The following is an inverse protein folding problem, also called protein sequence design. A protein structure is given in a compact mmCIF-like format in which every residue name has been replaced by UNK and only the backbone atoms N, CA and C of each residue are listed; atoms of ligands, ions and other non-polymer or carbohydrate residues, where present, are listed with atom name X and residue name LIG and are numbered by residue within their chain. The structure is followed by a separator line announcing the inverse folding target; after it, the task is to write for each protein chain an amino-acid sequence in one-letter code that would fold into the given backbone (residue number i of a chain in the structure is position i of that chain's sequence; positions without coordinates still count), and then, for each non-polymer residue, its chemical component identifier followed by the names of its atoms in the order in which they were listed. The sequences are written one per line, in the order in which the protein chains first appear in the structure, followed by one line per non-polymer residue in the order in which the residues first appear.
data_IF_371272909503
#
_entry.id   IF_371272909503
#
_cell.length_a   1.000
_cell.length_b   1.000
_cell.length_c   1.000
_cell.angle_alpha   90.00
_cell.angle_beta   90.00
_cell.angle_gamma   90.00
#
_symmetry.space_group_name_H-M   'P 1'
#
loop_
_entity.id
_entity.type
_entity.pdbx_description
1 polymer ?
#
# COMPACT_ATOMS: atom_id res chain seq x y z
N UNK A 1 0.25 -29.54 8.40
CA UNK A 1 -0.87 -28.92 7.19
C UNK A 1 0.19 -28.69 6.05
N UNK A 2 -0.17 -28.88 4.68
CA UNK A 2 0.04 -28.70 3.77
C UNK A 2 0.86 -26.97 3.96
N UNK A 3 1.71 -26.89 3.37
CA UNK A 3 1.90 -25.35 2.99
C UNK A 3 0.99 -24.66 1.87
N UNK A 4 0.21 -23.34 1.57
CA UNK A 4 -0.44 -22.99 0.81
C UNK A 4 0.85 -22.69 -0.50
N UNK A 5 0.25 -23.43 -1.71
CA UNK A 5 0.93 -23.03 -2.98
C UNK A 5 -0.18 -22.22 -3.97
N UNK A 6 0.38 -21.81 -5.00
CA UNK A 6 -0.01 -21.22 -6.14
C UNK A 6 0.55 -21.65 -7.30
N UNK A 7 0.40 -21.25 -8.54
CA UNK A 7 0.75 -21.87 -9.75
C UNK A 7 0.92 -20.70 -10.60
N UNK A 8 2.66 -20.17 -10.99
CA UNK A 8 3.35 -19.02 -11.32
C UNK A 8 2.74 -19.73 -13.35
N UNK A 9 1.71 -18.51 -13.94
CA UNK A 9 1.85 -18.77 -15.18
C UNK A 9 2.85 -17.51 -16.02
N UNK A 10 3.51 -16.68 -15.01
CA UNK A 10 4.71 -15.72 -15.78
C UNK A 10 5.74 -15.56 -14.98
N UNK A 11 6.90 -15.37 -15.15
CA UNK A 11 7.46 -15.68 -16.80
C UNK A 11 7.42 -16.54 -17.46
N UNK A 12 7.51 -17.91 -16.31
CA UNK A 12 7.45 -19.25 -16.69
C UNK A 12 6.42 -19.75 -16.03
N UNK A 13 6.03 -20.74 -16.50
CA UNK A 13 4.80 -21.44 -15.95
C UNK A 13 6.00 -22.71 -14.72
N UNK A 14 4.88 -22.43 -13.73
CA UNK A 14 4.95 -23.34 -12.50
C UNK A 14 4.05 -23.83 -11.98
N UNK A 15 3.38 -25.34 -11.99
CA UNK A 15 2.90 -25.55 -11.43
C UNK A 15 2.30 -25.54 -10.11
N UNK A 16 3.40 -25.46 -9.12
CA UNK A 16 3.48 -25.01 -7.68
C UNK A 16 4.45 -24.62 -7.00
N UNK A 17 4.04 -23.21 -6.85
CA UNK A 17 5.18 -22.39 -6.37
C UNK A 17 4.37 -21.87 -4.79
N UNK A 18 5.52 -22.02 -3.40
CA UNK A 18 5.41 -21.30 -1.96
C UNK A 18 4.22 -20.17 -2.31
N UNK A 19 3.92 -19.85 -1.40
CA UNK A 19 3.11 -19.00 -1.28
C UNK A 19 3.29 -17.76 -0.07
N UNK A 20 3.96 -18.52 0.64
CA UNK A 20 4.69 -17.72 1.66
C UNK A 20 6.39 -17.15 1.13
N UNK A 21 6.79 -16.09 1.31
CA UNK A 21 7.90 -15.92 0.84
C UNK A 21 7.81 -15.32 -0.90
N UNK A 22 6.75 -15.88 -1.46
CA UNK A 22 6.57 -15.15 -3.22
C UNK A 22 6.84 -14.07 -3.30
N UNK A 23 6.39 -13.03 -2.41
CA UNK A 23 6.43 -11.50 -2.88
C UNK A 23 8.24 -11.03 -2.57
N UNK A 24 8.51 -11.58 -0.91
CA UNK A 24 9.62 -11.42 -0.64
C UNK A 24 10.57 -11.83 -1.38
N UNK A 25 11.01 -12.49 -2.52
CA UNK A 25 11.21 -13.06 -3.47
C UNK A 25 11.79 -11.85 -4.27
N UNK A 26 10.97 -10.88 -4.67
CA UNK A 26 11.44 -9.71 -5.66
C UNK A 26 12.27 -8.32 -4.90
N UNK A 27 12.67 -8.95 -3.91
CA UNK A 27 14.17 -7.66 -2.97
C UNK A 27 13.32 -6.92 -2.92
N UNK A 28 12.05 -6.20 -2.75
CA UNK A 28 12.02 -4.32 -2.98
C UNK A 28 12.67 -4.13 -2.04
N UNK A 29 13.26 -4.06 -1.04
CA UNK A 29 14.03 -3.66 -0.32
C UNK A 29 15.30 -2.84 -0.49
N UNK A 30 15.95 -4.01 -1.79
CA UNK A 30 17.30 -3.82 -2.10
C UNK A 30 17.45 -2.48 -3.33
N UNK A 31 16.03 -1.60 -3.23
CA UNK A 31 16.03 -1.06 -4.02
C UNK A 31 17.14 -0.12 -4.33
N UNK A 32 18.05 0.24 -3.20
CA UNK A 32 19.32 0.62 -3.44
C UNK A 32 20.34 0.76 -4.32
N UNK A 33 20.15 -0.12 -5.04
CA UNK A 33 20.99 -0.93 -6.49
C UNK A 33 20.37 -0.42 -7.37
N UNK A 34 18.95 1.03 -7.43
CA UNK A 34 18.53 1.61 -8.63
C UNK A 34 18.59 2.99 -7.98
N UNK A 35 19.08 3.87 -8.84
CA UNK A 35 19.58 5.33 -8.58
C UNK A 35 18.11 6.39 -8.13
N UNK A 36 16.97 6.03 -7.53
CA UNK A 36 15.75 6.55 -7.43
C UNK A 36 14.90 5.27 -6.24
N UNK A 37 14.15 5.94 -5.53
CA UNK A 37 13.44 5.42 -4.67
C UNK A 37 12.17 4.67 -5.41
N UNK A 38 12.05 3.19 -4.84
CA UNK A 38 11.03 2.54 -5.74
C UNK A 38 9.33 2.31 -4.67
N UNK A 39 9.00 3.15 -5.41
CA UNK A 39 7.45 3.83 -5.01
C UNK A 39 6.63 2.09 -5.79
N UNK A 40 5.89 1.27 -4.62
CA UNK A 40 4.82 0.52 -5.11
C UNK A 40 3.41 0.84 -4.09
N UNK A 41 2.62 0.04 -4.90
CA UNK A 41 1.26 0.00 -4.43
C UNK A 41 0.42 -1.09 -4.61
N UNK A 42 -0.42 -2.30 -4.00
CA UNK A 42 -1.10 -3.03 -4.02
C UNK A 42 -2.76 -2.73 -3.65
N UNK A 43 -3.70 -3.46 -3.99
CA UNK A 43 -5.00 -3.35 -4.47
C UNK A 43 -5.69 -4.71 -4.72
N UNK A 44 -6.82 -4.87 -3.63
CA UNK A 44 -7.31 -6.60 -3.85
C UNK A 44 -8.73 -5.73 -4.60
N UNK A 45 -9.31 -6.70 -5.51
CA UNK A 45 -10.30 -6.12 -6.59
C UNK A 45 -11.32 -7.52 -6.47
N UNK A 46 -12.47 -7.06 -6.73
CA UNK A 46 -13.54 -8.47 -7.19
C UNK A 46 -13.06 -8.35 -8.73
N UNK A 47 -13.89 -9.17 -9.79
CA UNK A 47 -13.72 -9.39 -11.04
C UNK A 47 -14.32 -8.44 -12.06
N UNK A 48 -15.25 -7.34 -11.34
CA UNK A 48 -16.15 -6.41 -12.01
C UNK A 48 -15.10 -4.66 -11.26
N UNK A 49 -14.02 -5.24 -10.81
CA UNK A 49 -12.83 -3.69 -9.95
C UNK A 49 -13.14 -3.31 -8.95
N UNK A 50 -14.43 -3.61 -7.94
CA UNK A 50 -14.60 -3.15 -7.05
C UNK A 50 -13.38 -3.35 -5.82
N UNK A 51 -13.03 -2.63 -5.09
CA UNK A 51 -11.85 -2.32 -4.37
C UNK A 51 -12.87 -2.61 -2.50
N UNK A 52 -13.84 -1.89 -2.64
CA UNK A 52 -14.57 -1.35 -1.77
C UNK A 52 -15.94 -1.06 -2.09
N UNK A 53 -17.38 -1.51 -1.14
CA UNK A 53 -18.76 -1.33 -1.28
C UNK A 53 -19.02 -0.93 -0.38
N UNK A 54 -20.31 -0.04 -0.09
CA UNK A 54 -21.28 0.45 1.06
C UNK A 54 -21.34 -1.24 1.47
N UNK A 55 -21.84 -1.76 2.83
CA UNK A 55 -21.98 -2.42 3.65
C UNK A 55 -23.45 -2.14 3.25
N UNK A 56 -24.14 -3.41 3.16
CA UNK A 56 -25.80 -3.35 2.97
C UNK A 56 -26.22 -2.78 4.58
N UNK A 57 -26.33 -2.91 5.02
CA UNK A 57 -26.80 -2.61 6.51
C UNK A 57 -26.40 -1.04 7.04
N UNK A 58 -25.50 -0.61 7.22
CA UNK A 58 -24.46 0.15 8.04
C UNK A 58 -23.92 1.21 6.90
N UNK A 59 -24.10 1.16 5.55
CA UNK A 59 -24.00 1.94 4.28
C UNK A 59 -22.50 2.28 4.43
N UNK A 60 -21.52 2.00 5.62
CA UNK A 60 -20.24 2.17 5.51
C UNK A 60 -19.44 1.93 4.15
N UNK A 61 -18.55 2.24 3.09
CA UNK A 61 -18.23 1.95 2.67
C UNK A 61 -16.41 1.11 3.04
N UNK A 62 -16.43 0.20 2.91
CA UNK A 62 -15.11 -0.44 2.77
C UNK A 62 -14.66 -1.96 2.48
N UNK A 63 -13.61 -2.69 2.44
CA UNK A 63 -12.88 -3.50 1.69
C UNK A 63 -14.19 -4.91 2.24
N UNK A 64 -14.87 -5.17 1.22
CA UNK A 64 -15.86 -6.59 1.28
C UNK A 64 -15.40 -7.57 1.24
N UNK A 65 -15.90 -8.08 2.80
CA UNK A 65 -15.41 -9.55 3.32
C UNK A 65 -15.37 -10.69 2.39
N UNK A 66 -15.60 -10.56 1.21
CA UNK A 66 -16.33 -11.66 0.19
C UNK A 66 -14.91 -11.61 -0.43
N UNK A 67 -14.06 -10.22 -0.81
CA UNK A 67 -12.97 -10.65 -1.46
C UNK A 67 -11.62 -10.82 -0.60
N UNK A 68 -12.15 -10.54 0.84
CA UNK A 68 -10.57 -10.91 1.78
C UNK A 68 -10.44 -11.85 2.15
N UNK A 69 -9.16 -12.19 2.29
CA UNK A 69 -8.31 -13.76 2.51
C UNK A 69 -7.51 -13.84 3.32
N UNK A 70 -7.33 -14.62 3.85
CA UNK A 70 -5.51 -14.55 4.74
C UNK A 70 -4.20 -15.22 3.84
N UNK A 71 -4.69 -15.68 2.38
CA UNK A 71 -3.53 -15.40 1.28
C UNK A 71 -3.23 -14.06 0.64
N UNK A 72 -4.12 -13.55 0.47
CA UNK A 72 -3.92 -12.43 0.07
C UNK A 72 -3.23 -11.39 1.24
N UNK A 73 -4.04 -11.18 2.58
CA UNK A 73 -3.28 -10.61 3.51
C UNK A 73 -1.63 -11.24 3.75
N UNK A 74 -1.21 -12.52 3.62
CA UNK A 74 0.12 -12.62 3.98
C UNK A 74 0.88 -12.20 2.40
N UNK A 75 0.60 -11.99 1.32
CA UNK A 75 1.28 -11.45 0.67
C UNK A 75 1.21 -9.68 0.52
N UNK A 76 0.20 -9.29 1.36
CA UNK A 76 -0.25 -8.00 1.77
C UNK A 76 1.19 -7.83 2.62
N UNK A 77 1.37 -8.39 3.95
CA UNK A 77 2.23 -8.19 4.90
C UNK A 77 3.71 -8.61 4.08
N UNK A 78 4.08 -9.21 3.59
CA UNK A 78 5.54 -9.82 2.62
C UNK A 78 5.88 -8.41 1.82
N UNK A 79 4.99 -7.48 1.55
CA UNK A 79 5.11 -6.00 0.58
C UNK A 79 5.61 -5.29 1.84
N UNK A 80 4.43 -5.30 2.91
CA UNK A 80 5.06 -4.32 3.56
C UNK A 80 6.54 -4.67 4.53
N UNK A 81 6.96 -5.88 4.73
CA UNK A 81 7.81 -6.10 5.47
C UNK A 81 9.47 -6.24 4.75
N UNK A 82 8.79 -5.52 3.12
CA UNK A 82 10.02 -5.13 2.50
C UNK A 82 10.11 -3.73 2.00
N UNK A 83 9.00 -2.62 2.61
CA UNK A 83 8.88 -1.46 2.58
C UNK A 83 9.95 -0.37 3.83
N UNK A 84 10.45 0.41 3.49
CA UNK A 84 11.11 1.29 4.74
C UNK A 84 9.92 2.15 5.61
N UNK A 85 9.37 2.80 4.19
CA UNK A 85 7.93 3.44 4.88
C UNK A 85 6.69 3.23 4.35
N UNK A 86 6.06 3.22 4.81
CA UNK A 86 4.31 3.24 4.20
C UNK A 86 3.40 4.43 4.12
N UNK A 87 3.33 4.74 3.12
CA UNK A 87 2.38 5.67 2.66
C UNK A 87 1.01 5.35 2.92
N UNK A 88 0.37 6.09 4.16
CA UNK A 88 -1.01 5.82 4.29
C UNK A 88 -1.76 7.01 4.52
N UNK A 89 -3.00 7.35 4.13
CA UNK A 89 -3.79 8.42 4.41
C UNK A 89 -4.95 8.85 5.96
N UNK A 90 -5.18 10.08 5.65
CA UNK A 90 -5.35 10.86 6.96
C UNK A 90 -6.91 9.71 7.28
N UNK A 91 -7.61 9.39 6.16
CA UNK A 91 -8.71 8.50 6.25
C UNK A 91 -8.75 7.54 7.18
N UNK A 92 -7.78 6.76 6.65
CA UNK A 92 -7.57 5.63 7.39
C UNK A 92 -6.93 5.34 8.50
N UNK A 93 -6.20 6.89 9.12
CA UNK A 93 -5.66 7.28 10.59
C UNK A 93 -7.23 7.04 11.26
N UNK A 94 -7.65 8.25 10.90
CA UNK A 94 -9.15 8.18 11.46
C UNK A 94 -10.00 7.23 11.58
N UNK A 95 -10.13 6.04 10.62
CA UNK A 95 -10.57 4.81 11.37
C UNK A 95 -10.41 3.96 11.93
N UNK A 96 -8.42 3.53 12.05
CA UNK A 96 -8.29 3.27 12.90
C UNK A 96 -8.32 3.22 14.66
N UNK A 97 -8.24 4.76 14.31
CA UNK A 97 -8.88 5.55 15.75
C UNK A 97 -9.85 5.60 16.28
N UNK A 98 -10.94 4.90 15.71
CA UNK A 98 -12.20 5.10 15.76
C UNK A 98 -12.53 3.27 15.77
N UNK A 99 -11.23 2.75 16.13
CA UNK A 99 -11.54 1.32 15.79
C UNK A 99 -12.63 0.76 14.67
N UNK A 100 -12.80 1.33 13.42
CA UNK A 100 -13.37 0.59 12.02
C UNK A 100 -12.33 0.38 11.81
N UNK A 101 -10.69 0.39 11.31
CA UNK A 101 -10.14 -0.02 10.32
C UNK A 101 -10.56 -1.58 10.90
N UNK A 102 -10.50 -2.67 9.69
CA UNK A 102 -10.92 -3.99 9.82
C UNK A 102 -9.18 -4.79 10.24
N UNK A 103 -7.80 -4.05 10.20
CA UNK A 103 -6.95 -4.28 10.55
C UNK A 103 -5.81 -3.01 10.68
N UNK A 104 -5.15 -3.34 11.81
CA UNK A 104 -3.74 -2.51 12.00
C UNK A 104 -3.03 -2.28 10.69
N UNK A 105 -1.56 -1.48 11.14
CA UNK A 105 -0.81 -1.23 9.68
C UNK A 105 0.22 -2.35 9.73
N UNK A 106 0.60 -2.95 8.61
CA UNK A 106 1.12 -4.08 8.06
C UNK A 106 2.37 -4.47 8.71
N UNK A 107 2.80 -5.79 8.71
CA UNK A 107 3.84 -5.81 9.57
C UNK A 107 3.21 -6.61 10.81
N UNK A 108 2.05 -6.95 11.40
CA UNK A 108 1.50 -7.54 11.95
C UNK A 108 2.27 -8.21 13.75
N UNK A 109 1.55 -7.94 14.47
CA UNK A 109 2.35 -8.67 15.88
C UNK A 109 1.76 -9.93 15.76
N UNK A 110 0.75 -10.19 14.89
CA UNK A 110 0.05 -11.81 15.38
C UNK A 110 1.10 -12.88 14.94
N UNK A 111 1.43 -13.68 15.67
CA UNK A 111 2.37 -14.60 15.62
C UNK A 111 2.88 -15.76 14.28
N UNK A 112 1.32 -15.27 13.35
CA UNK A 112 1.36 -16.15 12.32
C UNK A 112 2.52 -15.19 11.30
N UNK A 113 2.76 -14.13 11.37
CA UNK A 113 3.60 -13.06 10.61
C UNK A 113 5.14 -13.12 11.55
N UNK A 114 5.36 -14.04 12.80
CA UNK A 114 6.42 -13.54 12.81
C UNK A 114 7.77 -13.77 12.35
N UNK A 115 7.53 -14.54 11.19
CA UNK A 115 8.81 -15.07 9.83
C UNK A 115 9.35 -13.68 9.44
N UNK A 116 7.86 -12.39 9.38
CA UNK A 116 8.20 -11.38 8.76
C UNK A 116 9.05 -10.55 9.19
N UNK A 117 8.99 -10.72 10.77
CA UNK A 117 10.05 -9.76 11.29
C UNK A 117 11.13 -10.08 11.69
N UNK A 118 11.67 -11.31 11.60
CA UNK A 118 12.39 -12.13 11.32
C UNK A 118 13.43 -11.97 10.47
N UNK A 119 12.35 -11.88 9.23
CA UNK A 119 13.04 -11.60 7.80
C UNK A 119 13.38 -9.99 7.62
N UNK A 120 12.94 -9.30 8.32
CA UNK A 120 13.51 -7.89 8.19
C UNK A 120 14.65 -7.57 9.10
N UNK A 121 14.96 -8.28 10.43
CA UNK A 121 16.10 -8.43 11.16
C UNK A 121 17.55 -8.72 10.41
N UNK A 122 16.52 -9.72 9.50
CA UNK A 122 17.95 -10.75 8.89
C UNK A 122 18.30 -10.20 7.54
N UNK A 123 17.89 -8.85 7.27
CA UNK A 123 17.76 -8.12 6.09
C UNK A 123 18.58 -6.85 6.73
N UNK A 124 18.67 -6.53 8.01
CA UNK A 124 19.61 -5.28 8.58
C UNK A 124 18.52 -4.16 9.00
N UNK A 125 17.05 -4.65 8.33
CA UNK A 125 15.80 -3.46 8.35
C UNK A 125 15.90 -3.26 9.74
N UNK A 126 14.92 -1.64 10.28
CA UNK A 126 13.94 -1.81 11.18
C UNK A 126 13.29 -2.71 11.19
N UNK A 127 13.00 -3.07 12.76
CA UNK A 127 11.43 -3.52 13.16
C UNK A 127 10.24 -3.48 12.44
N UNK A 128 10.21 -2.12 12.67
CA UNK A 128 8.68 -1.72 11.43
C UNK A 128 8.87 -0.91 10.62
N UNK A 129 8.54 -0.83 9.65
CA UNK A 129 8.70 0.22 8.48
C UNK A 129 8.01 1.66 9.27
N UNK A 130 8.47 2.65 8.91
CA UNK A 130 8.35 4.52 9.08
C UNK A 130 6.82 4.19 8.54
N UNK A 131 5.98 4.83 8.47
CA UNK A 131 5.01 5.57 8.25
C UNK A 131 4.32 6.93 7.81
N UNK A 132 4.33 7.69 7.02
CA UNK A 132 3.94 8.96 6.51
C UNK A 132 2.34 8.67 5.98
N UNK A 133 1.86 9.85 6.89
CA UNK A 133 0.15 9.85 6.16
C UNK A 133 0.25 11.14 5.41
N UNK A 134 -0.65 11.39 4.37
CA UNK A 134 -1.00 12.25 3.85
C UNK A 134 -2.26 13.22 4.19
N UNK A 135 -1.90 14.15 5.09
CA UNK A 135 -3.02 15.17 5.25
C UNK A 135 -3.41 16.55 4.88
N UNK A 136 -3.78 16.79 4.14
CA UNK A 136 -4.11 18.37 3.72
C UNK A 136 -4.62 19.12 4.56
N UNK A 137 -5.51 18.56 5.55
CA UNK A 137 -6.54 19.30 6.31
C UNK A 137 -5.50 19.40 7.92
N UNK A 138 -4.85 18.43 8.07
CA UNK A 138 -3.80 17.94 9.93
C UNK A 138 -4.84 17.77 10.65
N UNK A 139 -6.07 17.52 10.32
CA UNK A 139 -6.61 17.05 10.96
C UNK A 139 -6.85 15.41 11.65
N UNK A 140 -5.72 15.61 12.43
CA UNK A 140 -5.67 13.71 12.78
C UNK A 140 -5.66 13.71 14.39
N UNK A 141 -6.24 12.61 14.84
CA UNK A 141 -5.33 11.83 15.92
C UNK A 141 -4.21 11.73 15.98
N UNK A 142 -3.00 13.09 15.91
CA UNK A 142 -2.09 12.40 15.73
C UNK A 142 -1.18 11.57 16.75
N UNK A 143 -2.06 12.46 18.54
CA UNK A 143 -0.92 11.97 19.74
C UNK A 143 -1.44 10.75 19.98
N UNK A 144 -2.80 10.15 19.48
CA UNK A 144 -3.10 8.70 19.90
C UNK A 144 -2.15 7.73 18.75
N UNK A 145 -1.56 8.45 17.45
CA UNK A 145 -1.23 7.14 17.04
C UNK A 145 0.21 6.95 17.09
N UNK A 146 0.78 8.39 17.96
CA UNK A 146 1.97 8.56 17.88
C UNK A 146 2.41 7.59 19.34
N UNK A 147 1.21 7.64 20.17
CA UNK A 147 1.61 6.66 21.46
C UNK A 147 0.56 5.27 21.46
N UNK A 148 0.26 5.06 20.09
CA UNK A 148 0.30 3.75 20.02
C UNK A 148 1.21 3.09 18.46
N UNK A 149 1.82 4.10 18.06
CA UNK A 149 3.20 3.34 16.72
C UNK A 149 4.35 2.96 17.29
N UNK A 150 5.04 1.93 17.51
CA UNK A 150 6.10 1.79 17.94
C UNK A 150 7.30 1.83 16.41
N UNK A 151 6.62 3.10 16.24
CA UNK A 151 7.44 3.00 14.35
C UNK A 151 7.66 4.62 14.17
N UNK A 152 8.57 5.53 13.68
CA UNK A 152 8.42 6.46 13.22
C UNK A 152 7.26 6.80 12.43
N UNK A 153 7.14 8.09 12.68
CA UNK A 153 5.80 8.64 12.40
C UNK A 153 5.97 10.29 11.36
N UNK A 154 5.73 10.23 10.14
CA UNK A 154 5.79 11.35 9.12
C UNK A 154 4.62 11.85 9.20
N UNK A 155 3.95 13.19 8.59
CA UNK A 155 2.81 13.69 8.19
C UNK A 155 3.31 14.91 6.84
N UNK A 156 2.56 14.24 6.09
CA UNK A 156 2.95 15.14 4.99
C UNK A 156 1.72 16.04 4.22
N UNK A 157 2.12 17.17 3.97
CA UNK A 157 0.68 18.29 3.83
C UNK A 157 1.31 19.23 2.46
N UNK A 158 0.66 20.25 2.46
CA UNK A 158 1.21 21.09 1.73
C UNK A 158 1.34 22.54 1.72
N UNK A 159 2.28 23.11 1.47
CA UNK A 159 3.14 24.59 2.03
C UNK A 159 2.08 25.53 2.75
N UNK A 160 0.88 25.52 2.04
CA UNK A 160 -0.31 26.38 2.78
C UNK A 160 -0.95 25.90 4.12
N UNK A 161 -0.40 24.79 4.75
CA UNK A 161 -0.87 24.33 5.78
C UNK A 161 -0.47 24.84 6.77
N UNK A 162 -1.86 24.63 8.22
CA UNK A 162 -2.05 25.58 9.12
C UNK A 162 -0.64 25.78 10.46
N UNK A 163 0.02 26.82 10.24
CA UNK A 163 1.55 26.78 11.43
C UNK A 163 0.98 25.82 12.39
N UNK A 164 -0.09 26.36 13.43
CA UNK A 164 -0.74 25.80 14.90
C UNK A 164 -0.66 24.35 15.00
N UNK A 165 -1.57 23.92 13.81
CA UNK A 165 -1.66 22.23 13.86
C UNK A 165 -0.31 21.68 13.08
N UNK A 166 0.42 22.47 12.58
CA UNK A 166 1.87 21.88 12.32
C UNK A 166 2.89 21.52 13.77
N UNK A 167 2.88 22.63 14.37
CA UNK A 167 3.62 22.68 15.49
C UNK A 167 2.90 21.48 16.39
N UNK A 168 1.84 21.53 16.55
CA UNK A 168 1.01 20.28 17.23
C UNK A 168 1.22 19.06 17.07
N UNK A 169 1.15 18.79 15.62
CA UNK A 169 2.22 17.44 15.46
C UNK A 169 3.28 17.16 15.56
N UNK A 170 4.44 18.24 15.27
CA UNK A 170 5.56 18.14 15.92
C UNK A 170 5.95 18.13 16.91
N UNK A 171 5.28 18.74 17.75
CA UNK A 171 5.09 18.35 19.95
C UNK A 171 4.70 17.21 19.84
N UNK A 172 4.43 16.09 19.18
CA UNK A 172 4.03 14.77 19.22
C UNK A 172 4.97 14.02 19.14
N UNK A 173 6.09 14.58 18.67
CA UNK A 173 7.16 13.48 17.81
C UNK A 173 7.17 13.13 16.58
N UNK A 174 6.11 13.44 16.01
CA UNK A 174 5.94 13.17 14.27
C UNK A 174 6.69 14.43 13.81
N UNK A 175 7.11 13.88 12.22
CA UNK A 175 7.96 14.76 11.74
C UNK A 175 6.82 15.20 10.33
N UNK A 176 6.90 16.86 10.40
CA UNK A 176 5.79 17.46 9.00
C UNK A 176 6.57 17.46 8.08
N UNK A 177 6.01 17.17 6.66
CA UNK A 177 7.12 17.07 5.23
C UNK A 177 6.00 17.81 4.49
N UNK A 178 6.49 19.16 4.13
CA UNK A 178 5.79 19.81 3.39
C UNK A 178 6.09 19.79 2.08
N UNK A 179 4.90 19.12 1.02
CA UNK A 179 5.29 18.18 -0.36
C UNK A 179 4.32 18.59 -0.97
N UNK A 180 4.19 20.14 -1.19
CA UNK A 180 3.20 20.74 -2.33
C UNK A 180 3.03 22.11 -2.45
N UNK A 181 2.93 23.07 -2.94
CA UNK A 181 2.94 24.41 -3.02
C UNK A 181 1.40 24.70 -2.50
N UNK A 182 0.25 24.09 -2.85
CA UNK A 182 -0.68 24.26 -2.37
C UNK A 182 -1.05 23.88 -0.77
N UNK A 183 -2.64 23.72 -0.29
CA UNK A 183 -3.27 22.83 0.63
C UNK A 183 -3.07 21.16 0.46
N UNK A 184 -2.65 20.57 -0.86
CA UNK A 184 -2.43 19.12 -1.38
C UNK A 184 -0.95 18.93 -1.07
N UNK A 185 -1.18 17.50 -0.87
CA UNK A 185 0.24 17.02 -1.30
C UNK A 185 0.56 16.80 -2.94
N UNK A 186 1.86 17.20 -3.32
CA UNK A 186 2.50 16.73 -4.80
C UNK A 186 3.00 15.36 -4.55
N UNK A 187 3.05 14.58 -5.77
CA UNK A 187 3.50 12.60 -5.91
C UNK A 187 4.72 13.32 -5.69
N UNK A 188 5.47 13.75 -6.66
CA UNK A 188 6.74 14.10 -7.05
C UNK A 188 7.41 14.65 -5.46
N UNK A 189 7.22 16.12 -5.31
CA UNK A 189 7.34 16.64 -3.80
C UNK A 189 7.88 15.38 -2.81
N UNK A 190 6.75 14.16 -2.77
CA UNK A 190 6.68 13.37 -1.50
C UNK A 190 7.70 12.25 -1.82
N UNK A 191 7.98 11.76 -3.03
CA UNK A 191 8.61 10.99 -2.74
C UNK A 191 10.38 11.34 -2.58
N UNK A 192 10.33 12.58 -3.35
CA UNK A 192 11.86 13.23 -3.20
C UNK A 192 12.05 13.64 -1.94
N UNK A 193 11.11 14.15 -1.11
CA UNK A 193 11.36 14.43 0.46
C UNK A 193 11.51 12.88 1.31
N UNK A 194 10.77 11.94 0.53
CA UNK A 194 11.44 10.72 1.60
C UNK A 194 12.43 9.87 0.68
N UNK A 195 12.96 10.32 -0.22
CA UNK A 195 14.57 9.94 -0.75
C UNK A 195 15.25 10.62 0.13
N UNK A 196 15.08 12.00 0.59
CA UNK A 196 16.14 12.48 1.51
C UNK A 196 16.74 12.05 2.40
N UNK A 197 15.20 11.76 3.28
CA UNK A 197 14.90 11.08 4.27
C UNK A 197 15.77 9.86 4.64
N UNK A 198 16.46 9.12 3.50
CA UNK A 198 16.68 8.14 3.07
C UNK A 198 16.12 6.82 2.99
N UNK A 199 14.85 6.61 2.51
CA UNK A 199 14.11 5.59 2.38
C UNK A 199 14.12 5.13 0.84
N UNK A 200 14.33 4.57 0.60
CA UNK A 200 14.76 3.78 -1.07
C UNK A 200 12.93 2.91 -1.63
N UNK A 201 12.44 2.29 -0.63
CA UNK A 201 11.26 1.76 -0.71
C UNK A 201 9.80 1.95 -0.05
N UNK A 202 9.20 2.52 -0.90
CA UNK A 202 7.64 3.59 -0.47
C UNK A 202 6.93 2.32 -1.12
N UNK A 203 6.22 2.02 0.07
CA UNK A 203 4.97 1.30 0.01
C UNK A 203 3.54 1.86 0.17
N UNK A 204 2.66 2.10 -1.02
CA UNK A 204 1.80 2.96 -0.60
C UNK A 204 0.49 1.87 -0.66
N UNK A 205 -0.10 2.06 1.05
CA UNK A 205 -0.99 0.87 1.42
C UNK A 205 -2.47 1.69 1.51
N UNK A 206 -2.06 3.12 0.91
CA UNK A 206 -3.46 3.36 0.66
C UNK A 206 -4.52 3.52 -0.33
N UNK A 207 -5.33 4.39 -0.43
CA UNK A 207 -7.01 3.96 -1.00
C UNK A 207 -6.80 5.20 -2.65
N UNK A 208 -7.64 4.87 -3.04
CA UNK A 208 -7.40 5.30 -4.75
C UNK A 208 -7.07 6.95 -4.74
N UNK A 209 -7.18 7.83 -4.23
CA UNK A 209 -6.76 8.94 -4.31
C UNK A 209 -5.35 9.25 -4.15
N UNK A 210 -4.63 8.53 -3.01
CA UNK A 210 -3.18 8.88 -3.21
C UNK A 210 -2.76 7.90 -4.32
N UNK A 211 -3.02 6.67 -4.84
CA UNK A 211 -2.87 6.00 -6.23
C UNK A 211 -3.04 7.08 -6.67
N UNK A 212 -3.79 7.78 -7.18
CA UNK A 212 -4.30 8.96 -8.43
C UNK A 212 -2.92 9.99 -7.99
N UNK A 213 -2.86 10.48 -6.99
CA UNK A 213 -1.54 11.42 -6.54
C UNK A 213 -0.70 10.90 -7.22
N UNK A 214 -0.11 9.79 -6.87
CA UNK A 214 1.03 9.27 -7.53
C UNK A 214 1.27 8.69 -8.89
N UNK A 215 0.27 8.41 -9.48
CA UNK A 215 0.09 8.10 -11.30
C UNK A 215 -0.06 9.53 -11.62
N UNK A 216 -0.72 10.51 -11.30
CA UNK A 216 0.03 12.02 -11.55
C UNK A 216 1.07 12.54 -11.76
N UNK A 217 1.95 12.24 -11.19
CA UNK A 217 3.24 12.79 -10.53
C UNK A 217 4.50 11.66 -11.46
N UNK A 218 3.65 10.53 -12.39
CA UNK A 218 4.83 9.15 -12.83
C UNK A 218 5.10 8.50 -11.37
N UNK A 219 4.96 8.40 -10.42
CA UNK A 219 5.81 8.41 -9.43
C UNK A 219 5.72 6.39 -9.51
N UNK A 220 4.87 6.03 -9.38
CA UNK A 220 4.28 4.25 -9.12
C UNK A 220 5.48 3.84 -10.22
N UNK A 221 6.34 3.16 -9.56
CA UNK A 221 7.51 2.04 -10.37
C UNK A 221 6.25 0.54 -10.39
N UNK A 222 5.82 -0.01 -9.42
CA UNK A 222 5.01 -1.09 -9.69
C UNK A 222 3.92 -1.19 -9.12
N UNK A 223 2.49 -2.09 -9.49
CA UNK A 223 1.62 -2.39 -8.83
C UNK A 223 1.26 -3.90 -8.75
N UNK A 224 0.58 -3.85 -7.40
CA UNK A 224 0.30 -5.40 -7.34
C UNK A 224 -1.09 -5.57 -6.92
N UNK A 225 -2.03 -6.33 -8.21
CA UNK A 225 -3.21 -6.92 -7.88
C UNK A 225 -3.52 -8.03 -7.44
N UNK A 226 -4.67 -8.69 -6.81
CA UNK A 226 -5.30 -9.27 -6.40
C UNK A 226 -6.79 -9.41 -6.95
N UNK A 227 -6.84 -10.28 -7.99
CA UNK A 227 -7.91 -10.03 -8.52
C UNK A 227 -9.11 -11.10 -8.28
N UNK A 228 -9.23 -11.44 -7.08
CA UNK A 228 -10.53 -12.23 -6.34
C UNK A 228 -11.65 -12.68 -8.04
N UNK A 229 -11.95 -13.88 -8.26
CA UNK A 229 -12.51 -14.28 -9.53
C UNK A 229 -13.96 -14.39 -8.81
N UNK A 230 -14.59 -13.38 -8.17
CA UNK A 230 -15.93 -13.09 -7.82
C UNK A 230 -16.55 -11.63 -7.76
N UNK A 231 -17.88 -11.07 -8.97
CA UNK A 231 -18.66 -9.97 -9.06
C UNK A 231 -19.42 -9.59 -7.75
N UNK A 232 -19.58 -7.95 -7.29
CA UNK A 232 -19.91 -7.95 -6.45
C UNK A 232 -20.85 -6.94 -7.09
N UNK A 233 -20.67 -6.14 -7.86
CA UNK A 233 -21.66 -4.86 -8.00
C UNK A 233 -21.98 -3.78 -6.68
N UNK A 234 -23.31 -3.83 -6.62
CA UNK A 234 -23.36 -2.65 -5.43
C UNK A 234 -24.00 -1.28 -6.12
N UNK A 235 -24.80 -0.17 -5.52
CA UNK A 235 -24.79 0.95 -5.93
C UNK A 235 -23.64 2.26 -5.51
N UNK A 236 -23.08 1.91 -4.65
CA UNK A 236 -21.82 2.61 -3.87
C UNK A 236 -20.82 2.00 -3.83
N UNK A 237 -19.68 2.46 -4.60
CA UNK A 237 -18.16 1.60 -4.30
C UNK A 237 -17.06 2.24 -5.11
N UNK A 238 -15.79 2.24 -4.97
CA UNK A 238 -14.62 2.19 -4.52
C UNK A 238 -13.97 1.43 -5.99
N UNK A 239 -12.96 2.04 -7.03
CA UNK A 239 -12.15 1.44 -7.22
C UNK A 239 -10.79 1.97 -7.47
N UNK A 240 -10.01 1.00 -8.33
CA UNK A 240 -8.35 1.58 -8.03
C UNK A 240 -8.12 3.19 -8.01
N UNK A 241 -8.98 3.80 -9.06
CA UNK A 241 -8.51 5.07 -8.68
C UNK A 241 -10.27 5.74 -8.52
N UNK A 242 -9.87 7.09 -7.50
CA UNK A 242 -11.09 8.03 -8.13
C UNK A 242 -10.65 9.38 -8.53
N UNK A 243 -11.42 10.39 -8.94
CA UNK A 243 -11.14 11.63 -9.65
C UNK A 243 -11.08 11.50 -11.01
N UNK A 244 -10.49 12.41 -11.35
CA UNK A 244 -10.30 12.78 -12.87
C UNK A 244 -9.66 11.76 -13.89
N UNK A 245 -10.17 12.01 -15.29
CA UNK A 245 -9.23 11.54 -16.68
C UNK A 245 -7.83 11.69 -15.84
N UNK A 246 -6.77 10.39 -16.24
CA UNK A 246 -5.29 10.49 -15.98
C UNK A 246 -5.01 11.08 -17.52
N UNK A 247 -3.95 12.10 -17.44
CA UNK A 247 -3.58 12.65 -18.94
C UNK A 247 -2.02 12.85 -18.84
N UNK A 248 -1.29 12.13 -19.69
CA UNK A 248 -1.83 10.55 -20.25
C UNK A 248 -2.36 9.37 -18.72
N UNK A 249 -2.66 8.29 -20.13
CA UNK A 249 -3.11 7.33 -19.05
C UNK A 249 -1.81 6.84 -18.75
N UNK A 250 -1.66 6.05 -17.54
CA UNK A 250 -0.66 5.16 -16.77
C UNK A 250 -0.15 3.95 -17.38
N UNK A 251 0.15 3.63 -18.07
CA UNK A 251 0.71 2.26 -19.25
C UNK A 251 1.25 1.35 -17.92
N UNK A 252 1.21 0.18 -17.81
CA UNK A 252 1.88 -0.77 -17.08
C UNK A 252 1.92 -2.43 -17.93
N UNK A 253 3.44 -2.93 -18.15
CA UNK A 253 3.40 -4.33 -18.51
C UNK A 253 3.39 -5.36 -17.38
N UNK A 254 3.05 -7.06 -17.94
CA UNK A 254 2.81 -8.09 -16.96
C UNK A 254 4.29 -8.23 -16.72
N UNK A 255 4.29 -8.30 -15.63
CA UNK A 255 6.24 -8.62 -14.26
C UNK A 255 5.57 -10.33 -13.97
N UNK A 256 4.76 -10.69 -13.61
CA UNK A 256 4.35 -11.73 -12.79
C UNK A 256 2.75 -11.71 -12.95
N UNK A 257 2.36 -12.83 -12.80
CA UNK A 257 0.96 -13.47 -13.07
C UNK A 257 1.19 -14.87 -12.16
N UNK A 258 0.41 -14.95 -11.16
CA UNK A 258 0.27 -16.15 -10.47
C UNK A 258 -1.38 -16.17 -10.11
N UNK A 259 -1.38 -17.55 -10.13
CA UNK A 259 -2.85 -18.34 -10.13
C UNK A 259 -3.42 -19.07 -9.00
N UNK A 260 -4.45 -18.94 -8.12
CA UNK A 260 -4.52 -19.13 -6.96
C UNK A 260 -5.80 -20.05 -6.88
N UNK A 261 -5.99 -21.35 -6.80
CA UNK A 261 -7.19 -21.94 -6.56
C UNK A 261 -7.69 -22.41 -5.33
N UNK A 262 -7.29 -21.43 -4.41
CA UNK A 262 -7.29 -22.47 -3.25
C UNK A 262 -8.20 -21.56 -2.34
N UNK A 263 -8.68 -20.67 -2.72
CA UNK A 263 -10.07 -19.75 -2.06
C UNK A 263 -11.02 -20.46 -1.31
N UNK A 264 -11.76 -20.75 -2.34
CA UNK A 264 -12.81 -21.53 -1.58
C UNK A 264 -13.25 -22.46 -3.09
N UNK A 265 -14.07 -24.16 -2.94
CA UNK A 265 -14.55 -25.00 -3.79
C UNK A 265 -15.53 -23.70 -4.94
N UNK A 266 -14.28 -23.99 -6.26
CA UNK A 266 -14.63 -22.92 -7.50
C UNK A 266 -15.08 -21.44 -7.88
N UNK A 267 -14.17 -20.98 -6.59
CA UNK A 267 -13.55 -19.61 -6.24
C UNK A 267 -11.79 -19.70 -6.61
N UNK A 268 -11.69 -18.91 -7.18
CA UNK A 268 -9.66 -18.21 -7.10
C UNK A 268 -9.68 -17.00 -7.55
N UNK A 269 -8.50 -16.59 -7.60
CA UNK A 269 -7.64 -15.40 -7.51
C UNK A 269 -6.88 -15.12 -8.15
N UNK A 270 -6.08 -14.25 -9.47
CA UNK A 270 -4.84 -13.96 -9.55
C UNK A 270 -4.43 -13.04 -9.09
N UNK A 271 -3.37 -13.28 -8.66
CA UNK A 271 -2.04 -12.16 -8.20
C UNK A 271 -0.86 -11.87 -8.48
N UNK A 272 -1.56 -10.87 -9.51
CA UNK A 272 -1.03 -9.31 -10.76
C UNK A 272 0.43 -9.31 -10.18
N UNK A 273 1.39 -8.82 -10.55
CA UNK A 273 2.05 -7.91 -10.58
C UNK A 273 2.75 -7.38 -11.51
N UNK A 274 2.89 -5.81 -11.70
CA UNK A 274 2.97 -4.88 -13.08
C UNK A 274 3.73 -3.83 -13.00
N UNK A 275 4.91 -3.84 -13.76
CA UNK A 275 5.70 -2.64 -13.93
C UNK A 275 5.42 -1.53 -14.75
N UNK A 276 5.33 -0.51 -14.03
CA UNK A 276 4.93 0.78 -14.95
C UNK A 276 6.01 1.30 -16.25
N UNK A 277 5.12 1.46 -17.09
CA UNK A 277 5.84 1.40 -18.86
C UNK A 277 6.17 2.48 -19.04
N UNK A 278 7.62 3.11 -19.05
CA UNK A 278 8.50 4.14 -19.84
C UNK A 278 8.98 5.16 -18.55
N UNK A 279 9.35 4.91 -17.37
CA UNK A 279 10.03 4.84 -16.50
C UNK A 279 11.57 4.92 -17.23
N UNK A 280 12.05 4.52 -17.97
CA UNK A 280 12.99 5.21 -18.83
C UNK A 280 13.35 6.67 -18.83
N UNK A 281 12.60 7.40 -18.58
CA UNK A 281 13.49 8.93 -18.55
C UNK A 281 14.33 9.16 -17.80
N UNK A 282 15.97 8.80 -18.94
CA UNK A 282 17.00 9.34 -18.71
C UNK A 282 17.94 9.86 -17.83
N UNK A 283 18.96 9.87 -18.20
CA UNK A 283 20.20 10.53 -17.18
C UNK A 283 20.29 11.51 -18.47
#
# INVERSE_FOLDING_TARGET
MTTPTVTRLAPSYEAEVPLEGLYLQHALHRSELQQRPLVYSNFIASLDGRIAVAHPETGEIGVPDAITNRRDWRLYQELAAQADILVSSARYVRDLSAGKAQDSLPVSDDPAYDDLRAWRRQQGMAPQPAVVILSASLNLPIQALCEKLDRPVYVATGAQADAGRVRDIEACGARVLRVGEGKGVDGEMLVTALAAEGFCSIYSVAGPGVLETLLKAGAVNRLYLTQVHRLLGGASYDTLLEGGYLRPPADFTLKALYYDRGLTKGCGQFFSVYDAAGLERGC
#
